data_IF_971383503378
#
_entry.id   IF_971383503378
#
_cell.length_a   1.000
_cell.length_b   1.000
_cell.length_c   1.000
_cell.angle_alpha   90.00
_cell.angle_beta   90.00
_cell.angle_gamma   90.00
#
_symmetry.space_group_name_H-M   'P 1'
#
loop_
_entity.id
_entity.type
_entity.pdbx_description
1 polymer ?
#
# COMPACT_ATOMS: atom_id res chain seq x y z
N UNK A 1 -4.97 -4.09 -76.15
CA UNK A 1 -4.02 -4.26 -75.51
C UNK A 1 -3.94 -5.07 -74.08
N UNK A 2 -3.25 -6.17 -74.69
CA UNK A 2 -3.03 -6.62 -73.06
C UNK A 2 -3.26 -6.23 -71.96
N UNK A 3 -3.50 -6.75 -70.65
CA UNK A 3 -2.72 -8.00 -70.11
C UNK A 3 -3.92 -8.38 -68.88
N UNK A 4 -4.00 -10.09 -68.55
CA UNK A 4 -3.86 -10.83 -67.55
C UNK A 4 -4.27 -10.08 -66.36
N UNK A 5 -5.69 -10.75 -65.25
CA UNK A 5 -5.38 -12.29 -64.94
C UNK A 5 -4.22 -12.20 -63.27
N UNK A 6 -5.03 -12.91 -62.30
CA UNK A 6 -5.86 -12.99 -61.51
C UNK A 6 -5.72 -13.50 -60.00
N UNK A 7 -6.36 -13.98 -59.19
CA UNK A 7 -5.44 -14.64 -57.83
C UNK A 7 -5.65 -13.75 -56.51
N UNK A 8 -6.30 -14.04 -55.14
CA UNK A 8 -6.92 -15.63 -54.44
C UNK A 8 -7.19 -15.06 -52.98
N UNK A 9 -8.35 -15.27 -52.64
CA UNK A 9 -8.58 -15.96 -51.52
C UNK A 9 -7.90 -15.99 -50.19
N UNK A 10 -8.60 -15.49 -49.39
CA UNK A 10 -8.23 -15.80 -47.45
C UNK A 10 -9.84 -15.78 -47.48
N UNK A 11 -10.97 -16.35 -46.86
CA UNK A 11 -11.15 -17.98 -46.31
C UNK A 11 -11.45 -17.18 -44.62
N UNK A 12 -12.34 -17.60 -44.34
CA UNK A 12 -13.40 -17.88 -43.31
C UNK A 12 -13.05 -17.29 -41.91
N UNK A 13 -14.11 -16.42 -41.81
CA UNK A 13 -14.80 -16.28 -40.40
C UNK A 13 -15.56 -17.66 -39.79
N UNK A 14 -14.55 -18.31 -38.86
CA UNK A 14 -15.00 -19.36 -37.80
C UNK A 14 -13.58 -19.06 -37.11
N UNK A 15 -13.58 -18.73 -35.54
CA UNK A 15 -14.86 -19.13 -34.32
C UNK A 15 -14.18 -18.41 -33.03
N UNK A 16 -15.34 -17.66 -32.19
CA UNK A 16 -15.20 -17.23 -31.13
C UNK A 16 -16.02 -17.69 -30.06
N UNK A 17 -15.90 -19.28 -30.23
CA UNK A 17 -15.77 -20.09 -29.14
C UNK A 17 -15.02 -21.04 -28.63
N UNK A 18 -13.96 -21.08 -28.35
CA UNK A 18 -13.16 -22.22 -27.69
C UNK A 18 -12.03 -21.63 -26.59
N UNK A 19 -12.35 -20.53 -25.96
CA UNK A 19 -11.77 -19.73 -24.39
C UNK A 19 -11.84 -19.83 -23.56
N UNK A 20 -13.60 -20.16 -23.21
CA UNK A 20 -14.28 -20.68 -22.12
C UNK A 20 -14.55 -22.33 -22.01
N UNK A 21 -13.82 -23.25 -22.72
CA UNK A 21 -14.10 -24.77 -22.50
C UNK A 21 -13.64 -25.38 -21.26
N UNK A 22 -11.93 -24.17 -21.08
CA UNK A 22 -11.20 -25.07 -20.16
C UNK A 22 -10.95 -24.61 -19.15
N UNK A 23 -12.00 -23.71 -18.30
CA UNK A 23 -11.95 -23.52 -16.43
C UNK A 23 -13.36 -24.17 -16.03
N UNK A 24 -14.13 -25.12 -16.78
CA UNK A 24 -15.32 -25.46 -16.41
C UNK A 24 -15.24 -26.96 -16.38
N UNK A 25 -13.78 -28.12 -16.51
CA UNK A 25 -13.80 -28.82 -15.98
C UNK A 25 -12.81 -29.10 -14.82
N UNK A 26 -12.53 -27.97 -14.05
CA UNK A 26 -11.57 -27.97 -12.62
C UNK A 26 -12.74 -28.33 -11.37
N UNK A 27 -13.70 -27.95 -11.73
CA UNK A 27 -15.01 -27.90 -10.54
C UNK A 27 -16.04 -29.05 -10.06
N UNK A 28 -15.48 -29.99 -10.91
CA UNK A 28 -16.55 -31.58 -10.73
C UNK A 28 -15.58 -32.85 -10.25
N UNK A 29 -14.55 -32.28 -9.66
CA UNK A 29 -13.25 -33.37 -9.16
C UNK A 29 -12.70 -33.36 -8.10
N UNK A 30 -14.00 -32.64 -7.13
CA UNK A 30 -13.94 -32.69 -5.84
C UNK A 30 -14.70 -33.31 -4.91
N UNK A 31 -15.63 -33.86 -5.41
CA UNK A 31 -16.68 -34.68 -4.74
C UNK A 31 -16.81 -35.88 -4.22
N UNK A 32 -15.94 -37.02 -5.65
CA UNK A 32 -15.16 -37.93 -5.45
C UNK A 32 -13.90 -38.91 -5.81
N UNK A 33 -13.42 -39.67 -4.82
CA UNK A 33 -12.36 -40.31 -4.32
C UNK A 33 -12.29 -40.48 -2.60
N UNK A 34 -12.89 -40.70 -1.85
CA UNK A 34 -12.59 -41.83 -0.27
C UNK A 34 -12.27 -42.70 -1.07
N UNK A 35 -11.12 -43.78 -0.19
CA UNK A 35 -10.53 -44.78 -0.79
C UNK A 35 -10.39 -45.59 -1.95
N UNK A 36 -8.64 -45.10 -1.96
CA UNK A 36 -8.18 -46.74 -2.63
C UNK A 36 -6.23 -46.41 -2.51
N UNK A 37 -5.59 -47.03 -1.30
CA UNK A 37 -4.18 -46.82 -1.38
C UNK A 37 -3.46 -47.71 -2.50
N UNK A 38 -3.04 -47.17 -3.12
CA UNK A 38 -1.92 -47.91 -3.85
C UNK A 38 -1.68 -46.90 -5.68
N UNK A 39 -0.22 -46.56 -5.14
CA UNK A 39 0.35 -46.09 -6.73
C UNK A 39 1.25 -44.69 -5.93
N UNK A 40 1.98 -45.04 -5.22
CA UNK A 40 2.87 -44.00 -4.80
C UNK A 40 3.92 -43.88 -5.34
N UNK A 41 4.85 -44.57 -6.89
CA UNK A 41 5.93 -44.69 -7.18
C UNK A 41 5.81 -43.80 -9.14
N UNK A 42 4.70 -43.35 -9.34
CA UNK A 42 4.32 -42.88 -11.10
C UNK A 42 4.16 -41.60 -10.83
N UNK A 43 3.94 -41.17 -9.64
CA UNK A 43 3.51 -39.67 -9.94
C UNK A 43 4.87 -38.93 -9.16
N UNK A 44 5.87 -39.26 -9.02
CA UNK A 44 7.18 -38.49 -8.24
C UNK A 44 8.26 -38.40 -9.26
N UNK A 45 7.91 -39.33 -9.98
CA UNK A 45 9.15 -39.41 -11.89
C UNK A 45 8.48 -38.80 -12.75
N UNK A 46 6.96 -38.66 -12.81
CA UNK A 46 6.67 -37.34 -13.86
C UNK A 46 6.64 -35.89 -13.14
N UNK A 47 6.63 -35.80 -11.85
CA UNK A 47 7.02 -34.68 -10.91
C UNK A 47 8.49 -34.03 -11.70
N UNK A 48 9.49 -35.25 -11.19
CA UNK A 48 11.02 -35.18 -11.70
C UNK A 48 11.19 -34.52 -12.79
N UNK A 49 10.82 -35.30 -13.84
CA UNK A 49 10.74 -34.95 -15.15
C UNK A 49 9.67 -33.68 -15.64
N UNK A 50 8.99 -32.74 -15.59
CA UNK A 50 8.46 -32.11 -15.25
C UNK A 50 9.26 -30.54 -14.81
N UNK A 51 9.69 -31.14 -13.50
CA UNK A 51 10.79 -30.08 -13.05
C UNK A 51 12.32 -29.88 -14.07
N UNK A 52 12.50 -30.77 -14.09
CA UNK A 52 13.59 -31.27 -15.11
C UNK A 52 13.45 -30.44 -16.79
N UNK A 53 12.06 -30.43 -17.10
CA UNK A 53 11.94 -30.06 -18.43
C UNK A 53 11.27 -28.65 -18.27
N UNK A 54 11.04 -27.92 -17.26
CA UNK A 54 10.76 -26.61 -16.67
C UNK A 54 11.94 -25.54 -16.40
N UNK A 55 13.32 -26.21 -15.83
CA UNK A 55 14.32 -26.06 -15.45
C UNK A 55 15.62 -26.21 -16.48
N UNK A 56 14.96 -26.72 -17.60
CA UNK A 56 15.56 -27.21 -18.93
C UNK A 56 15.68 -26.00 -19.81
N UNK A 57 13.96 -25.83 -20.26
CA UNK A 57 13.19 -24.92 -20.84
C UNK A 57 14.02 -23.43 -20.36
N UNK A 58 13.55 -23.21 -18.87
CA UNK A 58 14.34 -22.38 -18.89
C UNK A 58 15.72 -21.31 -19.05
N UNK A 59 16.42 -22.86 -18.69
CA UNK A 59 17.83 -22.68 -19.46
C UNK A 59 18.52 -22.44 -20.65
N UNK A 60 17.77 -22.98 -21.86
CA UNK A 60 17.32 -22.83 -22.92
C UNK A 60 17.11 -21.08 -23.54
N UNK A 61 16.09 -20.99 -22.78
CA UNK A 61 15.37 -19.32 -23.18
C UNK A 61 16.33 -18.21 -22.72
N UNK A 62 16.95 -18.94 -21.51
CA UNK A 62 18.13 -17.66 -21.28
C UNK A 62 19.77 -18.05 -21.72
N UNK A 63 19.78 -18.60 -23.12
CA UNK A 63 20.80 -18.82 -23.49
C UNK A 63 20.89 -17.87 -25.22
N UNK A 64 19.94 -17.25 -25.44
CA UNK A 64 19.55 -16.43 -26.66
C UNK A 64 19.17 -15.09 -26.29
N UNK A 65 18.60 -14.82 -25.49
CA UNK A 65 18.92 -13.01 -25.37
C UNK A 65 19.12 -13.00 -23.55
N UNK A 66 19.88 -11.72 -23.18
CA UNK A 66 20.72 -11.88 -21.90
C UNK A 66 19.75 -11.50 -20.83
N UNK A 67 20.21 -12.65 -20.21
CA UNK A 67 19.49 -12.85 -18.71
C UNK A 67 18.94 -11.44 -17.69
N UNK A 68 18.11 -11.51 -17.64
CA UNK A 68 17.54 -10.66 -17.37
C UNK A 68 17.74 -10.03 -15.70
N UNK A 69 18.24 -9.30 -15.02
CA UNK A 69 18.49 -9.02 -13.56
C UNK A 69 17.96 -7.60 -12.91
N UNK A 70 17.60 -7.82 -12.03
CA UNK A 70 17.57 -6.49 -11.17
C UNK A 70 18.74 -6.94 -10.35
N UNK A 71 19.79 -5.30 -10.20
CA UNK A 71 21.03 -5.35 -10.04
C UNK A 71 20.84 -4.70 -8.55
N UNK A 72 21.92 -4.61 -7.47
CA UNK A 72 21.85 -3.78 -6.77
C UNK A 72 23.32 -3.13 -6.58
N UNK A 73 23.68 -2.45 -5.50
CA UNK A 73 24.82 -1.18 -5.09
C UNK A 73 24.97 -0.70 -4.28
N UNK A 74 25.91 -0.47 -4.13
CA UNK A 74 26.41 0.38 -2.45
C UNK A 74 26.22 1.90 -3.14
N UNK A 75 26.49 1.95 -4.60
CA UNK A 75 26.82 3.49 -5.02
C UNK A 75 25.82 3.43 -6.11
N UNK A 76 25.57 4.06 -6.86
CA UNK A 76 25.09 5.29 -7.97
C UNK A 76 25.57 3.76 -9.11
N UNK A 77 24.87 3.43 -10.11
CA UNK A 77 24.42 2.93 -11.36
C UNK A 77 25.51 3.96 -12.19
N UNK A 78 26.48 3.31 -13.44
CA UNK A 78 26.68 4.59 -13.94
C UNK A 78 27.02 4.16 -15.52
N UNK A 79 25.80 3.47 -15.89
CA UNK A 79 25.46 2.71 -17.06
C UNK A 79 26.02 1.28 -17.40
N UNK A 80 26.65 0.50 -16.31
CA UNK A 80 27.08 -0.55 -16.19
C UNK A 80 27.02 -1.27 -14.83
N UNK A 81 26.96 -2.66 -15.00
CA UNK A 81 26.56 -3.44 -13.72
C UNK A 81 27.96 -4.06 -12.64
N UNK A 82 29.10 -3.36 -12.76
CA UNK A 82 30.19 -3.77 -12.37
C UNK A 82 30.50 -3.79 -11.22
N UNK A 83 29.79 -2.63 -10.19
CA UNK A 83 30.01 -2.19 -9.15
C UNK A 83 28.66 -3.13 -8.32
N UNK A 84 27.79 -4.42 -9.16
CA UNK A 84 26.27 -4.79 -8.64
C UNK A 84 27.13 -5.84 -7.73
N UNK A 85 26.24 -5.40 -5.70
CA UNK A 85 26.81 -6.78 -5.15
C UNK A 85 25.14 -7.16 -4.89
N UNK A 86 25.39 -8.38 -4.14
CA UNK A 86 24.06 -9.17 -3.28
C UNK A 86 24.31 -8.70 -1.98
N UNK A 87 25.20 -8.04 -1.12
CA UNK A 87 25.92 -8.27 0.34
C UNK A 87 25.58 -6.93 0.74
N UNK A 88 24.73 -6.45 1.38
CA UNK A 88 24.59 -5.20 2.15
C UNK A 88 24.54 -5.46 3.58
N UNK A 89 25.49 -4.49 4.49
CA UNK A 89 25.38 -3.86 5.80
C UNK A 89 24.84 -2.68 6.40
N UNK A 90 24.94 -2.67 7.93
CA UNK A 90 23.78 -1.84 8.52
C UNK A 90 24.67 -0.39 7.94
N UNK A 91 24.30 0.23 7.47
CA UNK A 91 24.87 1.96 7.35
C UNK A 91 25.28 2.24 5.58
N UNK A 92 24.88 0.60 4.70
CA UNK A 92 25.13 0.83 3.28
C UNK A 92 23.85 1.18 2.50
N UNK A 93 24.17 2.52 1.73
CA UNK A 93 23.01 2.66 0.57
C UNK A 93 22.47 1.64 -0.62
N UNK A 94 21.69 1.59 -0.49
CA UNK A 94 20.82 -0.03 -1.78
C UNK A 94 20.47 1.24 -2.75
N UNK A 95 21.13 0.77 -3.71
CA UNK A 95 20.66 1.13 -5.29
C UNK A 95 20.26 -0.09 -6.01
N UNK A 96 19.27 0.41 -6.59
CA UNK A 96 18.63 -1.03 -7.69
C UNK A 96 18.88 -0.49 -8.87
N UNK A 97 19.13 -1.41 -9.81
CA UNK A 97 19.44 -1.00 -11.54
C UNK A 97 18.20 -2.25 -12.04
N UNK A 98 17.59 -1.75 -13.28
CA UNK A 98 16.79 -2.59 -13.47
C UNK A 98 17.18 -2.80 -15.31
N UNK A 99 17.37 -3.58 -15.56
CA UNK A 99 17.60 -3.46 -17.21
C UNK A 99 15.96 -4.69 -17.87
N UNK A 100 15.42 -3.51 -18.61
CA UNK A 100 14.17 -4.67 -18.94
C UNK A 100 14.36 -5.25 -20.12
N UNK A 101 13.87 -6.36 -20.96
CA UNK A 101 13.87 -7.10 -22.52
C UNK A 101 12.98 -5.61 -23.40
N UNK A 102 12.46 -4.91 -22.62
CA UNK A 102 11.38 -4.52 -23.51
C UNK A 102 11.29 -2.87 -23.18
N UNK A 103 10.84 -2.05 -23.58
CA UNK A 103 10.98 -0.64 -23.10
C UNK A 103 9.98 -0.43 -21.57
N UNK A 104 10.00 0.25 -21.02
CA UNK A 104 9.63 0.33 -19.46
C UNK A 104 8.18 0.12 -19.75
N UNK A 105 7.20 1.31 -20.42
CA UNK A 105 5.72 1.45 -20.48
C UNK A 105 5.00 0.00 -20.75
N UNK A 106 5.84 -1.39 -21.43
CA UNK A 106 5.46 -2.37 -21.70
C UNK A 106 5.01 -3.36 -20.25
N UNK A 107 5.58 -3.07 -19.28
CA UNK A 107 5.56 -3.02 -18.03
C UNK A 107 4.84 -2.56 -16.59
N UNK A 108 4.14 -1.05 -16.92
CA UNK A 108 3.33 -0.11 -16.01
C UNK A 108 2.07 -0.49 -16.22
N UNK A 109 1.22 0.04 -15.35
CA UNK A 109 -0.05 -0.71 -14.77
C UNK A 109 -0.40 0.15 -14.26
N UNK A 110 -1.73 1.51 -14.92
CA UNK A 110 -2.24 2.73 -14.43
C UNK A 110 -1.20 3.26 -14.08
N UNK A 111 -0.12 3.70 -14.86
CA UNK A 111 0.99 4.91 -14.72
C UNK A 111 1.93 4.21 -13.73
N UNK A 112 2.13 3.24 -12.85
CA UNK A 112 2.48 2.70 -11.79
C UNK A 112 3.30 1.28 -12.12
N UNK A 113 4.87 1.61 -11.88
CA UNK A 113 5.66 -0.18 -11.63
C UNK A 113 5.41 -0.43 -10.58
N UNK A 114 5.08 -2.32 -10.63
CA UNK A 114 4.67 -2.80 -9.04
C UNK A 114 5.67 -3.43 -9.01
N UNK A 115 6.05 -3.86 -7.79
CA UNK A 115 7.43 -4.73 -7.88
C UNK A 115 6.93 -5.76 -6.74
N UNK A 116 6.67 -7.26 -6.47
CA UNK A 116 6.61 -8.08 -5.48
C UNK A 116 7.73 -8.06 -5.02
N UNK A 117 8.09 -7.88 -3.50
CA UNK A 117 9.20 -8.24 -2.65
C UNK A 117 8.70 -8.76 -1.41
N UNK A 118 9.60 -10.08 -1.61
CA UNK A 118 9.39 -11.20 -0.99
C UNK A 118 10.68 -11.01 0.18
N UNK A 119 10.62 -11.67 1.15
CA UNK A 119 11.73 -11.86 2.51
C UNK A 119 11.73 -13.73 3.32
N UNK A 120 12.94 -13.39 3.40
CA UNK A 120 12.82 -14.76 4.42
C UNK A 120 14.76 -15.04 5.11
N UNK A 121 14.45 -15.87 6.07
CA UNK A 121 15.92 -15.84 6.91
C UNK A 121 16.31 -16.70 6.02
N UNK A 122 17.44 -16.63 5.77
CA UNK A 122 18.73 -17.38 5.41
C UNK A 122 18.25 -19.08 5.41
N UNK A 123 18.16 -20.03 4.81
CA UNK A 123 17.96 -21.27 4.88
C UNK A 123 16.91 -21.67 5.46
N UNK A 124 15.46 -20.46 5.08
CA UNK A 124 13.70 -21.07 5.34
C UNK A 124 13.69 -20.90 3.95
N UNK A 125 12.32 -21.43 4.15
CA UNK A 125 11.10 -21.93 2.71
C UNK A 125 10.88 -21.04 2.76
N UNK A 126 9.89 -20.45 3.97
CA UNK A 126 8.70 -19.27 3.94
C UNK A 126 9.01 -18.08 3.24
N UNK A 127 7.98 -17.32 2.60
CA UNK A 127 8.45 -16.52 2.06
C UNK A 127 6.88 -15.51 2.33
N UNK A 128 7.20 -14.34 2.93
CA UNK A 128 6.26 -13.41 3.05
C UNK A 128 6.06 -12.56 1.91
N UNK A 129 4.72 -12.41 0.70
CA UNK A 129 4.85 -11.06 -0.24
C UNK A 129 3.88 -10.04 0.00
N UNK A 130 5.15 -9.06 -0.60
CA UNK A 130 4.45 -8.04 -0.58
C UNK A 130 4.97 -6.74 -1.49
N UNK A 131 4.24 -6.12 -1.90
CA UNK A 131 4.12 -4.56 -3.31
C UNK A 131 5.32 -3.34 -2.89
N UNK A 132 5.88 -3.35 -3.74
CA UNK A 132 6.52 -1.92 -4.00
C UNK A 132 6.18 -1.49 -5.23
N UNK A 133 5.49 -0.09 -5.23
CA UNK A 133 5.14 0.95 -6.26
C UNK A 133 5.84 2.24 -6.56
N UNK A 134 6.18 2.19 -7.89
CA UNK A 134 7.15 3.46 -8.45
C UNK A 134 6.13 4.20 -9.50
N UNK A 135 5.96 5.76 -9.38
CA UNK A 135 5.55 6.17 -9.96
C UNK A 135 5.87 6.30 -11.39
N UNK A 136 5.25 5.96 -12.40
CA UNK A 136 5.85 5.65 -13.81
C UNK A 136 5.58 7.04 -14.74
N UNK A 137 5.25 7.59 -13.91
CA UNK A 137 4.34 9.60 -15.07
C UNK A 137 6.00 10.01 -14.50
N UNK A 138 6.78 9.76 -13.75
CA UNK A 138 8.26 10.47 -13.95
C UNK A 138 8.98 10.13 -14.68
N UNK A 139 9.49 8.88 -15.00
CA UNK A 139 9.97 7.75 -15.52
C UNK A 139 10.24 8.19 -17.23
N UNK A 140 11.32 8.03 -17.45
CA UNK A 140 11.04 7.80 -19.14
C UNK A 140 10.78 6.52 -19.43
N UNK A 141 9.54 6.26 -19.76
CA UNK A 141 9.05 4.79 -20.18
C UNK A 141 9.06 4.63 -21.09
N UNK A 142 10.08 5.21 -22.49
CA UNK A 142 10.58 4.49 -23.92
C UNK A 142 11.88 4.08 -23.32
N UNK A 143 12.27 4.07 -22.31
CA UNK A 143 14.00 3.35 -21.83
C UNK A 143 13.83 1.72 -21.47
N UNK A 144 14.82 1.64 -21.44
CA UNK A 144 15.14 0.08 -21.30
C UNK A 144 15.86 -0.23 -20.27
N UNK A 145 16.07 0.82 -19.20
CA UNK A 145 16.64 0.82 -17.88
C UNK A 145 16.14 2.05 -16.84
N UNK A 146 15.95 1.50 -15.51
CA UNK A 146 15.67 1.95 -14.61
C UNK A 146 16.22 2.21 -13.14
N UNK A 147 17.00 2.69 -12.64
CA UNK A 147 17.75 3.36 -11.48
C UNK A 147 16.53 3.34 -10.67
N UNK A 148 16.55 3.22 -9.17
CA UNK A 148 15.78 3.30 -8.15
C UNK A 148 16.71 3.34 -6.82
N UNK A 149 16.68 3.76 -5.77
CA UNK A 149 17.52 4.22 -4.82
C UNK A 149 16.43 3.58 -3.45
N UNK A 150 16.92 2.63 -2.65
CA UNK A 150 16.28 1.82 -1.67
C UNK A 150 16.79 2.57 -0.10
N UNK A 151 16.84 4.08 0.04
CA UNK A 151 17.89 4.67 1.08
C UNK A 151 17.03 4.82 2.62
N UNK A 152 17.94 4.51 3.35
CA UNK A 152 17.57 4.97 5.45
C UNK A 152 16.69 6.13 5.32
N UNK A 153 17.32 7.53 3.87
CA UNK A 153 16.63 8.69 4.18
C UNK A 153 16.15 8.95 2.91
N UNK A 154 14.89 9.17 2.97
CA UNK A 154 14.24 9.12 1.58
C UNK A 154 13.82 10.48 1.25
N UNK A 155 14.93 11.71 2.01
CA UNK A 155 14.81 12.78 1.37
C UNK A 155 15.89 13.17 0.59
N UNK A 156 16.95 11.80 0.49
CA UNK A 156 18.41 11.70 -0.70
C UNK A 156 17.86 10.94 -1.23
N UNK A 157 16.63 10.40 -1.32
CA UNK A 157 16.20 9.22 -2.87
C UNK A 157 16.17 10.26 -4.03
N UNK A 158 16.65 10.10 -4.78
CA UNK A 158 16.35 10.32 -6.22
C UNK A 158 15.34 10.15 -7.14
N UNK A 159 14.79 8.99 -6.96
CA UNK A 159 13.74 7.91 -7.56
C UNK A 159 12.42 8.80 -6.41
N UNK A 160 11.45 9.09 -7.44
CA UNK A 160 9.82 9.26 -7.31
C UNK A 160 8.87 8.37 -6.84
N UNK A 161 8.62 7.86 -5.83
CA UNK A 161 8.01 6.61 -5.91
C UNK A 161 6.29 7.30 -6.11
N UNK A 162 5.61 6.43 -6.29
CA UNK A 162 4.40 6.30 -6.77
C UNK A 162 3.48 6.66 -5.10
N UNK A 163 2.43 8.01 -5.38
CA UNK A 163 2.16 8.47 -4.20
C UNK A 163 1.31 7.51 -3.25
N UNK A 164 1.54 6.30 -3.34
CA UNK A 164 0.69 5.33 -2.61
C UNK A 164 1.92 3.79 -2.22
N UNK A 165 2.96 4.47 -1.78
CA UNK A 165 4.14 3.71 -1.86
C UNK A 165 3.84 2.79 -0.51
N UNK A 166 3.46 1.16 -0.55
CA UNK A 166 3.28 0.73 0.34
C UNK A 166 4.88 -0.38 0.73
N UNK A 167 5.71 0.17 0.25
CA UNK A 167 7.21 -0.13 0.38
C UNK A 167 7.94 0.39 1.24
N UNK A 168 8.09 1.14 2.03
CA UNK A 168 8.49 1.74 3.34
C UNK A 168 8.30 0.90 4.20
N UNK A 169 6.64 0.71 4.40
CA UNK A 169 6.25 -0.02 5.56
C UNK A 169 6.37 -1.26 5.77
N UNK A 170 6.20 -1.69 4.23
CA UNK A 170 7.20 -3.37 4.00
C UNK A 170 8.23 -3.52 4.80
N UNK A 171 9.14 -2.89 4.61
CA UNK A 171 10.71 -3.38 4.53
C UNK A 171 10.82 -2.74 6.12
N UNK A 172 10.07 -2.06 6.80
CA UNK A 172 9.39 -1.88 8.18
C UNK A 172 8.69 -3.30 8.73
N UNK A 173 7.76 -3.61 8.43
CA UNK A 173 6.93 -4.90 8.80
C UNK A 173 7.87 -6.14 9.23
N UNK A 174 8.64 -5.96 7.62
CA UNK A 174 8.72 -7.35 7.05
C UNK A 174 10.06 -7.42 8.53
N UNK A 175 10.80 -6.85 9.41
CA UNK A 175 12.01 -6.60 9.77
C UNK A 175 11.70 -6.53 11.40
N UNK A 176 10.39 -6.30 11.69
CA UNK A 176 10.10 -6.50 13.19
C UNK A 176 10.27 -8.29 13.60
N UNK A 177 10.18 -8.68 12.61
CA UNK A 177 10.75 -10.51 12.62
C UNK A 177 12.34 -10.82 12.54
N UNK A 178 13.18 -9.42 12.14
CA UNK A 178 14.68 -9.68 12.12
C UNK A 178 15.51 -9.87 13.27
N UNK A 179 16.21 -10.64 12.77
CA UNK A 179 17.10 -10.72 14.38
C UNK A 179 18.81 -10.27 14.03
N UNK A 180 18.99 -9.23 15.22
CA UNK A 180 20.17 -8.85 15.05
C UNK A 180 21.75 -10.20 14.45
N UNK A 181 22.65 -9.55 13.44
CA UNK A 181 23.34 -10.65 13.14
C UNK A 181 23.40 -11.61 11.65
N UNK A 182 21.99 -11.72 11.85
CA UNK A 182 20.96 -12.67 11.21
C UNK A 182 21.12 -12.41 9.38
N UNK A 183 21.36 -12.52 8.30
CA UNK A 183 21.59 -12.75 7.09
C UNK A 183 20.07 -13.08 6.64
N UNK A 184 19.49 -11.54 5.86
CA UNK A 184 18.29 -11.46 5.70
C UNK A 184 18.04 -11.49 4.14
N UNK A 185 17.62 -12.67 3.63
CA UNK A 185 17.15 -12.27 1.90
C UNK A 185 15.86 -11.46 1.08
N UNK A 186 15.97 -10.57 0.35
CA UNK A 186 15.13 -10.01 -0.20
C UNK A 186 15.33 -10.02 -1.58
N UNK A 187 14.04 -10.88 -2.30
CA UNK A 187 13.92 -10.93 -3.60
C UNK A 187 12.58 -9.78 -3.55
N UNK A 188 13.04 -9.61 -5.09
CA UNK A 188 12.57 -8.21 -6.12
C UNK A 188 11.94 -9.26 -7.18
N UNK A 189 10.53 -8.95 -7.61
CA UNK A 189 10.25 -9.33 -8.80
C UNK A 189 9.25 -8.14 -9.62
N UNK A 190 9.36 -8.40 -10.89
CA UNK A 190 8.22 -7.50 -11.62
C UNK A 190 7.95 -8.36 -12.74
N UNK A 191 6.94 -9.00 -13.14
CA UNK A 191 6.73 -8.98 -14.54
C UNK A 191 7.78 -10.43 -15.07
N UNK A 192 8.12 -11.36 -14.49
CA UNK A 192 9.21 -12.01 -15.15
C UNK A 192 10.88 -11.69 -15.00
N UNK A 193 11.06 -10.66 -14.35
CA UNK A 193 12.17 -10.16 -14.28
C UNK A 193 12.45 -10.27 -12.28
N UNK A 194 13.51 -10.47 -12.04
CA UNK A 194 14.22 -11.24 -11.36
C UNK A 194 15.32 -10.57 -9.82
N UNK A 195 15.41 -10.08 -9.01
CA UNK A 195 16.97 -10.23 -8.64
C UNK A 195 16.49 -10.27 -7.02
N UNK A 196 17.54 -10.67 -6.44
CA UNK A 196 17.78 -10.50 -4.53
C UNK A 196 19.24 -9.87 -3.91
N UNK A 197 18.96 -9.57 -2.86
CA UNK A 197 20.00 -8.90 -2.22
C UNK A 197 20.14 -9.56 -0.74
N UNK A 198 20.74 -9.01 0.01
CA UNK A 198 21.03 -9.73 1.49
C UNK A 198 21.37 -8.41 1.90
N UNK A 199 20.16 -8.27 3.47
CA UNK A 199 21.00 -7.52 4.68
C UNK A 199 21.32 -8.25 6.05
N UNK A 200 22.62 -7.36 6.45
CA UNK A 200 23.18 -8.12 7.69
C UNK A 200 22.88 -6.53 8.57
N UNK A 201 21.86 -6.26 9.45
CA UNK A 201 21.93 -5.48 10.66
C UNK A 201 22.54 -5.59 11.78
N UNK A 202 23.36 -5.06 12.23
CA UNK A 202 23.59 -5.40 13.75
C UNK A 202 23.24 -5.62 15.27
N UNK A 203 22.34 -4.74 15.38
CA UNK A 203 20.96 -4.47 16.07
C UNK A 203 19.49 -4.36 15.72
N UNK A 204 18.51 -4.88 16.25
CA UNK A 204 17.45 -4.13 15.87
C UNK A 204 17.16 -2.65 16.36
N UNK A 205 17.31 -1.91 17.28
CA UNK A 205 17.33 -0.62 17.36
C UNK A 205 18.44 0.16 15.96
N UNK A 206 19.75 -0.15 15.80
CA UNK A 206 20.09 0.44 14.21
C UNK A 206 19.33 -0.17 13.37
N UNK A 207 18.38 -0.86 13.57
CA UNK A 207 17.57 -1.55 11.91
C UNK A 207 16.27 -0.24 12.11
N UNK A 208 15.74 -0.38 13.63
CA UNK A 208 14.74 0.67 13.93
C UNK A 208 15.18 2.33 12.60
N UNK A 209 16.39 2.48 13.46
CA UNK A 209 16.79 3.46 13.12
C UNK A 209 17.10 4.06 11.64
N UNK A 210 17.33 2.97 10.64
CA UNK A 210 17.20 2.45 9.19
C UNK A 210 15.96 2.89 8.74
N UNK A 211 14.83 2.26 9.12
CA UNK A 211 13.68 2.11 8.57
C UNK A 211 12.58 3.07 9.64
N UNK A 212 12.55 3.92 10.37
CA UNK A 212 11.62 4.57 10.83
C UNK A 212 11.61 5.57 10.22
N UNK A 213 12.48 7.13 9.76
CA UNK A 213 12.41 7.51 8.49
C UNK A 213 11.41 7.31 7.01
N UNK A 214 11.72 6.02 6.53
CA UNK A 214 11.55 5.64 5.45
C UNK A 214 9.41 5.16 5.77
N UNK A 215 9.67 4.50 6.73
CA UNK A 215 7.81 4.41 7.50
C UNK A 215 7.25 5.22 7.82
N UNK A 216 7.90 6.35 7.78
CA UNK A 216 6.97 7.59 8.40
C UNK A 216 6.61 8.47 7.13
N UNK A 217 7.67 8.08 5.92
CA UNK A 217 7.30 9.07 4.91
C UNK A 217 6.23 7.84 3.89
N UNK A 218 6.22 6.73 3.71
CA UNK A 218 5.01 6.21 3.38
C UNK A 218 4.16 6.25 3.94
N UNK A 219 4.28 6.10 5.52
CA UNK A 219 2.08 6.57 5.84
C UNK A 219 2.05 7.65 5.88
N UNK A 220 2.89 8.87 5.59
CA UNK A 220 2.44 10.31 4.93
C UNK A 220 1.86 10.09 3.41
N UNK A 221 2.38 9.25 2.57
CA UNK A 221 1.44 9.09 1.13
C UNK A 221 0.85 8.23 1.35
N UNK A 222 0.18 6.98 2.23
CA UNK A 222 -1.25 6.58 2.41
C UNK A 222 -2.37 7.97 3.40
N UNK A 223 -1.66 8.68 4.09
CA UNK A 223 -2.79 9.51 4.18
C UNK A 223 -3.05 10.60 3.44
N UNK A 224 -2.44 10.73 2.74
CA UNK A 224 -2.77 11.28 1.42
C UNK A 224 -3.68 11.09 0.56
N UNK A 225 -3.83 9.79 0.14
CA UNK A 225 -4.48 9.41 -0.89
C UNK A 225 -5.49 9.09 -0.16
N UNK A 226 -5.52 8.47 1.19
CA UNK A 226 -7.00 8.34 2.05
C UNK A 226 -7.92 9.90 1.88
N UNK A 227 -6.87 10.84 1.94
CA UNK A 227 -7.29 11.60 1.83
C UNK A 227 -8.03 12.54 0.72
N UNK A 228 -7.42 12.26 0.00
CA UNK A 228 -7.73 12.34 -1.90
C UNK A 228 -9.04 12.01 -2.21
N UNK A 229 -9.27 10.44 -1.58
CA UNK A 229 -10.60 9.75 -1.53
C UNK A 229 -11.50 9.92 -0.73
N UNK A 230 -11.38 10.50 0.38
CA UNK A 230 -12.03 11.24 1.61
C UNK A 230 -13.17 11.93 1.01
N UNK A 231 -14.67 11.64 0.99
CA UNK A 231 -15.25 12.50 0.82
C UNK A 231 -15.94 13.17 2.44
N UNK A 232 -16.20 14.39 1.91
CA UNK A 232 -16.76 15.31 3.31
C UNK A 232 -17.65 14.83 3.60
N UNK A 233 -18.32 14.38 4.88
CA UNK A 233 -19.51 14.04 5.30
C UNK A 233 -20.93 14.86 5.15
N UNK A 234 -22.14 14.39 4.49
CA UNK A 234 -23.15 15.00 3.74
C UNK A 234 -23.84 16.13 5.23
N UNK A 235 -23.53 15.66 6.25
CA UNK A 235 -22.98 17.03 7.36
C UNK A 235 -23.29 18.35 6.87
N UNK A 236 -22.45 18.50 6.61
CA UNK A 236 -21.45 19.52 6.15
C UNK A 236 -21.76 20.79 5.20
N UNK A 237 -23.04 19.77 4.33
CA UNK A 237 -23.70 20.38 3.34
C UNK A 237 -25.60 20.44 4.02
N UNK A 238 -25.74 20.11 5.46
CA UNK A 238 -26.55 20.76 5.95
C UNK A 238 -26.56 21.95 6.57
N UNK A 239 -28.28 22.18 7.19
CA UNK A 239 -28.04 23.89 7.55
C UNK A 239 -27.93 23.42 9.37
N UNK A 240 -26.88 24.29 9.37
CA UNK A 240 -26.27 24.33 10.74
C UNK A 240 -27.50 25.15 12.00
N UNK A 241 -27.69 24.66 13.45
CA UNK A 241 -28.24 24.97 14.22
C UNK A 241 -27.47 25.26 15.49
N UNK A 242 -28.16 26.47 16.61
CA UNK A 242 -27.42 27.25 17.13
C UNK A 242 -27.83 25.75 18.52
N UNK A 243 -27.21 25.90 19.32
CA UNK A 243 -27.38 25.38 20.81
C UNK A 243 -27.52 26.50 21.79
N UNK A 244 -28.86 26.15 22.66
CA UNK A 244 -29.37 26.86 24.01
C UNK A 244 -28.25 27.23 24.94
N UNK A 245 -27.62 25.72 24.81
CA UNK A 245 -26.34 25.87 25.78
C UNK A 245 -25.41 26.75 25.69
N UNK A 246 -24.94 28.13 26.16
CA UNK A 246 -23.59 28.48 25.69
C UNK A 246 -22.26 28.19 26.24
N UNK A 247 -22.51 27.16 26.81
CA UNK A 247 -21.09 26.39 26.83
C UNK A 247 -20.77 25.76 25.46
N UNK A 248 -22.06 25.15 24.77
CA UNK A 248 -21.66 24.32 23.85
C UNK A 248 -21.48 25.47 22.43
N UNK A 249 -21.48 27.04 22.81
CA UNK A 249 -20.82 27.83 21.56
C UNK A 249 -19.71 27.59 20.69
N UNK A 250 -19.98 27.85 19.35
CA UNK A 250 -19.11 28.05 18.54
C UNK A 250 -17.61 27.91 19.37
N UNK A 251 -17.25 29.30 19.91
CA UNK A 251 -16.34 29.93 20.37
C UNK A 251 -15.68 29.25 21.64
N UNK A 252 -16.87 28.05 22.57
CA UNK A 252 -16.35 27.49 23.49
C UNK A 252 -15.59 26.62 23.11
N UNK A 253 -16.54 25.78 21.67
CA UNK A 253 -16.44 24.27 21.31
C UNK A 253 -14.67 24.36 20.31
N UNK A 254 -14.62 25.48 20.03
CA UNK A 254 -12.98 25.40 19.06
C UNK A 254 -11.95 25.40 19.93
N UNK A 255 -11.77 25.60 20.86
CA UNK A 255 -11.04 25.62 22.25
C UNK A 255 -10.97 24.25 22.35
N UNK A 256 -11.58 23.44 21.89
CA UNK A 256 -11.18 21.78 22.35
C UNK A 256 -10.35 21.17 20.82
N UNK A 257 -10.12 22.05 19.91
CA UNK A 257 -9.37 21.78 19.22
C UNK A 257 -7.72 22.06 19.13
N UNK A 258 -7.02 21.44 18.03
CA UNK A 258 -5.50 21.13 18.52
C UNK A 258 -5.16 22.78 18.20
N UNK A 259 -4.42 23.20 18.88
CA UNK A 259 -3.96 24.67 18.93
C UNK A 259 -2.72 25.20 17.28
N UNK A 260 -3.38 26.47 17.02
CA UNK A 260 -2.78 26.46 15.47
C UNK A 260 -3.49 25.98 14.09
N UNK A 261 -4.81 25.40 14.74
CA UNK A 261 -5.81 25.45 13.47
C UNK A 261 -6.57 26.40 13.17
N UNK A 262 -6.90 26.83 11.73
CA UNK A 262 -8.31 27.20 11.15
C UNK A 262 -9.20 26.62 11.00
N UNK A 263 -10.39 27.13 11.42
CA UNK A 263 -12.11 26.64 11.18
C UNK A 263 -12.16 27.16 9.78
N UNK A 264 -12.16 25.93 8.87
CA UNK A 264 -13.10 25.94 7.76
C UNK A 264 -14.50 26.09 7.48
N UNK A 265 -15.40 25.41 8.37
CA UNK A 265 -16.59 25.25 8.40
C UNK A 265 -17.06 24.05 9.55
N UNK A 266 -18.36 24.29 10.05
CA UNK A 266 -18.96 24.54 11.39
C UNK A 266 -20.17 24.01 11.44
N UNK A 267 -20.49 22.84 11.07
CA UNK A 267 -22.35 22.28 11.39
C UNK A 267 -22.68 21.78 12.40
N UNK A 268 -23.68 21.95 13.15
CA UNK A 268 -24.27 21.40 14.34
C UNK A 268 -25.85 20.89 14.12
N UNK A 269 -25.87 19.29 14.20
CA UNK A 269 -27.14 18.88 13.41
C UNK A 269 -28.83 19.46 14.01
N UNK A 270 -29.85 19.77 14.08
CA UNK A 270 -31.08 19.68 14.52
C UNK A 270 -31.25 18.53 16.15
N UNK A 271 -31.67 18.97 17.02
CA UNK A 271 -32.65 18.27 18.28
C UNK A 271 -32.25 18.33 19.32
N UNK A 272 -32.39 18.22 20.72
CA UNK A 272 -31.73 18.52 21.82
C UNK A 272 -30.19 18.68 21.88
N UNK A 273 -29.96 19.74 22.94
CA UNK A 273 -28.48 20.09 23.13
C UNK A 273 -27.81 18.15 23.55
N UNK A 274 -28.46 18.35 24.76
CA UNK A 274 -28.02 16.76 25.48
C UNK A 274 -28.92 15.55 25.82
N UNK A 275 -28.48 14.22 25.23
CA UNK A 275 -28.93 13.23 25.91
C UNK A 275 -28.61 12.70 27.17
N UNK A 276 -29.57 12.17 28.10
CA UNK A 276 -28.76 11.39 29.44
C UNK A 276 -28.73 10.05 28.63
N UNK A 277 -27.39 9.59 29.57
CA UNK A 277 -26.92 7.94 29.08
C UNK A 277 -27.32 7.60 30.11
N UNK A 278 -27.99 5.94 30.05
CA UNK A 278 -27.62 5.32 31.26
C UNK A 278 -27.27 3.70 31.01
N UNK A 279 -26.76 2.84 32.12
CA UNK A 279 -26.19 1.65 31.90
C UNK A 279 -27.56 1.37 31.90
N UNK A 280 -27.40 -0.14 31.35
CA UNK A 280 -28.37 -1.70 31.75
C UNK A 280 -29.00 -1.32 32.78
N UNK A 281 -28.72 -1.38 34.14
CA UNK A 281 -29.78 -0.89 35.07
C UNK A 281 -30.72 0.37 35.31
N UNK A 282 -30.62 1.27 34.33
CA UNK A 282 -31.28 2.63 33.87
C UNK A 282 -30.49 3.65 35.27
N UNK A 283 -29.48 3.28 35.33
CA UNK A 283 -28.60 4.29 36.21
C UNK A 283 -27.91 5.34 35.48
N UNK A 284 -28.05 6.80 35.58
CA UNK A 284 -27.61 7.74 34.84
C UNK A 284 -26.09 7.58 35.00
N UNK A 285 -25.23 7.72 33.82
CA UNK A 285 -24.05 7.60 33.81
C UNK A 285 -23.34 8.96 33.39
N UNK A 286 -23.81 9.90 32.09
CA UNK A 286 -23.04 10.74 31.63
C UNK A 286 -24.50 11.41 31.00
N UNK A 287 -24.53 12.78 30.72
CA UNK A 287 -24.93 13.04 29.61
C UNK A 287 -24.17 13.48 28.51
N UNK A 288 -24.22 13.64 26.81
CA UNK A 288 -23.85 13.86 26.07
C UNK A 288 -24.31 14.43 25.15
N UNK A 289 -23.58 15.58 23.97
CA UNK A 289 -24.33 15.79 23.01
C UNK A 289 -24.89 15.10 22.00
N UNK A 290 -26.65 15.38 21.94
CA UNK A 290 -27.52 14.78 21.32
C UNK A 290 -27.13 14.83 19.71
N UNK A 291 -26.34 16.45 19.01
CA UNK A 291 -26.89 16.64 18.14
C UNK A 291 -25.04 16.08 17.33
N UNK A 292 -24.74 15.94 16.16
CA UNK A 292 -23.64 16.09 15.82
C UNK A 292 -23.33 17.51 15.69
N UNK A 293 -21.65 17.44 15.79
CA UNK A 293 -21.17 18.56 15.72
C UNK A 293 -19.56 18.24 14.73
N UNK A 294 -20.01 18.96 13.59
CA UNK A 294 -19.09 18.30 12.60
C UNK A 294 -18.25 19.64 12.68
N UNK A 295 -17.30 19.27 12.28
CA UNK A 295 -15.97 21.02 12.00
C UNK A 295 -14.95 19.81 11.38
N UNK A 296 -14.81 21.08 10.05
CA UNK A 296 -13.61 20.90 9.49
C UNK A 296 -12.37 22.49 9.78
N UNK A 297 -11.39 21.37 9.44
CA UNK A 297 -10.02 22.79 10.14
C UNK A 297 -8.89 22.42 9.27
N UNK A 298 -8.04 23.45 9.22
CA UNK A 298 -6.98 23.82 8.42
C UNK A 298 -5.85 23.39 9.76
N UNK A 299 -4.68 22.59 9.39
CA UNK A 299 -3.64 22.83 10.76
C UNK A 299 -2.83 23.90 9.77
N UNK A 300 -2.25 25.06 10.11
CA UNK A 300 -1.10 25.93 10.20
C UNK A 300 -0.17 25.48 10.30
N UNK A 301 0.32 24.54 10.69
CA UNK A 301 1.66 23.97 10.84
C UNK A 301 2.21 22.99 9.72
N UNK A 302 1.22 22.52 9.06
CA UNK A 302 1.66 21.36 7.99
C UNK A 302 0.22 21.88 6.76
N UNK A 303 -0.21 22.48 6.74
CA UNK A 303 -1.30 22.84 5.77
C UNK A 303 -2.32 21.93 5.30
N UNK A 304 -2.75 20.57 6.20
CA UNK A 304 -3.48 19.65 6.05
C UNK A 304 -4.41 20.11 6.16
N UNK A 305 -5.89 19.84 5.77
CA UNK A 305 -7.16 19.63 6.25
C UNK A 305 -7.57 18.26 7.02
N UNK A 306 -8.26 18.56 7.98
CA UNK A 306 -9.27 17.56 8.75
C UNK A 306 -10.68 17.56 9.03
N UNK A 307 -11.50 17.20 9.45
CA UNK A 307 -12.78 17.29 9.64
C UNK A 307 -12.88 16.20 11.14
N UNK A 308 -14.20 16.18 11.94
CA UNK A 308 -14.67 15.59 13.01
C UNK A 308 -15.80 15.79 13.42
N UNK A 309 -16.43 14.64 13.90
CA UNK A 309 -17.40 15.02 14.45
C UNK A 309 -17.00 14.88 16.37
N UNK A 310 -17.21 15.94 16.39
CA UNK A 310 -17.00 15.82 18.10
C UNK A 310 -18.19 15.89 18.54
N UNK A 311 -17.78 14.74 19.92
CA UNK A 311 -19.02 14.40 21.10
C UNK A 311 -18.45 15.08 22.28
N UNK A 312 -19.42 15.74 23.00
CA UNK A 312 -19.15 16.55 24.57
C UNK A 312 -19.89 15.67 25.25
N UNK A 313 -19.38 15.09 26.56
CA UNK A 313 -19.56 13.99 27.44
C UNK A 313 -19.64 15.33 28.80
N UNK A 314 -20.49 14.87 29.54
CA UNK A 314 -20.34 15.25 31.25
C UNK A 314 -20.93 14.17 32.15
N UNK A 315 -19.63 13.94 33.31
CA UNK A 315 -20.01 12.30 33.80
C UNK A 315 -21.48 13.30 34.85
N UNK A 316 -22.01 12.56 35.20
CA UNK A 316 -23.18 12.61 36.06
C UNK A 316 -22.63 12.53 37.42
N UNK A 317 -22.95 13.41 38.39
CA UNK A 317 -21.84 13.43 39.98
C UNK A 317 -23.31 12.99 41.01
N UNK A 318 -24.32 12.73 40.33
CA UNK A 318 -25.29 12.64 41.57
C UNK A 318 -26.20 13.66 42.32
N UNK A 319 -27.41 13.83 42.06
CA UNK A 319 -28.39 14.64 42.52
C UNK A 319 -28.57 15.59 41.59
N UNK A 320 -28.65 15.42 40.72
CA UNK A 320 -28.76 16.01 39.01
C UNK A 320 -27.73 16.84 38.75
N UNK A 321 -26.68 16.80 39.32
CA UNK A 321 -25.48 17.58 38.78
C UNK A 321 -24.61 17.07 37.87
N UNK A 322 -23.91 17.69 36.86
CA UNK A 322 -23.08 17.02 36.20
C UNK A 322 -21.55 17.65 36.03
N UNK A 323 -20.40 17.30 36.17
CA UNK A 323 -19.30 17.44 36.16
C UNK A 323 -18.56 18.20 35.17
N UNK A 324 -17.48 18.31 34.75
CA UNK A 324 -16.56 18.84 33.75
C UNK A 324 -16.93 18.44 32.23
N UNK A 325 -17.01 19.27 31.19
CA UNK A 325 -17.42 18.99 29.86
C UNK A 325 -15.65 17.76 29.09
N UNK A 326 -16.22 16.99 28.95
CA UNK A 326 -15.01 16.31 28.14
C UNK A 326 -15.58 16.06 27.01
N UNK A 327 -14.60 15.73 26.01
CA UNK A 327 -14.48 15.81 24.05
C UNK A 327 -13.83 14.58 23.72
N UNK A 328 -14.72 14.25 23.34
CA UNK A 328 -14.07 12.59 22.23
C UNK A 328 -14.27 13.65 20.64
N UNK A 329 -12.96 13.13 20.08
CA UNK A 329 -12.71 13.49 18.67
C UNK A 329 -12.13 12.43 18.17
N UNK A 330 -12.20 12.39 16.99
CA UNK A 330 -11.26 11.11 16.01
C UNK A 330 -10.65 11.45 14.78
N UNK A 331 -10.67 12.96 14.97
CA UNK A 331 -10.08 13.77 13.79
C UNK A 331 -9.33 13.07 12.15
N UNK A 332 -10.50 13.26 11.45
CA UNK A 332 -9.76 12.62 10.22
C UNK A 332 -9.74 13.54 8.95
N UNK A 333 -8.37 12.96 8.12
CA UNK A 333 -7.72 14.00 7.22
C UNK A 333 -8.34 14.14 5.94
N UNK A 334 -8.45 15.06 5.22
CA UNK A 334 -9.16 15.34 3.71
C UNK A 334 -8.56 16.22 3.09
N UNK A 335 -8.53 16.25 1.90
CA UNK A 335 -8.32 16.91 0.65
C UNK A 335 -9.11 18.39 1.41
N UNK A 336 -8.47 19.49 1.46
CA UNK A 336 -8.63 20.74 1.49
C UNK A 336 -9.55 21.27 0.53
N UNK A 337 -9.76 20.85 -0.92
CA UNK A 337 -10.15 21.44 -2.06
C UNK A 337 -11.82 20.74 -1.86
N UNK A 338 -11.94 19.76 -1.15
CA UNK A 338 -13.18 19.27 -0.72
C UNK A 338 -13.82 19.63 0.25
N UNK A 339 -13.46 20.83 1.50
CA UNK A 339 -14.40 20.99 2.32
C UNK A 339 -15.08 22.91 2.29
N UNK A 340 -14.96 22.86 0.51
CA UNK A 340 -15.66 24.41 0.14
C UNK A 340 -17.03 24.37 0.52
#
# INVERSE_FOLDING_TARGET
MRKIIPMVIIATVLSIQHIHAQFGKLKNSVDKAKNVTSQTQSAAEKANDAKEKVEGASSEVNKKMGKVNIYFSKARFNGNTQSATKDFGEGDNIYGHIVFPKPIREYVTDNTLTFDVAYKKDGEDNYSVNYVKIDATKINQDAKELDFDVLAKPSEATTLYADRMQAPSLIAMVMQTSEPGTKTEFSWKIEGLQGNFYLTMKSAKSFAAFVTPIQQKANGFAQNDDAMKAELPKEFSQKSYAFADPQLSKTAIIKFLPAGVEVLKFVVGPGDDYKVMKNELGVIIYKQTARYIMIAYKDKKNGNCYYDNMIFERPYEGNGKYGSLKVRTNGERIDCSKIK
#
